data_IF_156556050048
#
_entry.id   IF_156556050048
#
_cell.length_a   1.000
_cell.length_b   1.000
_cell.length_c   1.000
_cell.angle_alpha   90.00
_cell.angle_beta   90.00
_cell.angle_gamma   90.00
#
_symmetry.space_group_name_H-M   'P 1'
#
loop_
_entity.id
_entity.type
_entity.pdbx_description
1 polymer ?
#
# COMPACT_ATOMS: atom_id res chain seq x y z
N UNK A 1 22.80 7.96 -22.55
CA UNK A 1 20.99 7.97 -22.18
C UNK A 1 20.87 9.04 -21.06
N UNK A 2 19.74 9.87 -21.86
CA UNK A 2 18.70 10.97 -21.08
C UNK A 2 17.63 9.92 -20.50
N UNK A 3 17.27 9.81 -19.67
CA UNK A 3 16.21 8.80 -19.20
C UNK A 3 15.19 10.38 -19.23
N UNK A 4 14.25 10.42 -19.20
CA UNK A 4 13.08 11.37 -19.23
C UNK A 4 12.90 10.95 -17.73
N UNK A 5 12.10 12.26 -17.06
CA UNK A 5 11.89 12.33 -15.39
C UNK A 5 10.98 11.37 -15.13
N UNK A 6 9.99 10.86 -15.58
CA UNK A 6 9.13 9.83 -15.39
C UNK A 6 9.78 8.36 -14.93
N UNK A 7 10.60 7.96 -15.92
CA UNK A 7 11.23 6.85 -15.88
C UNK A 7 12.07 6.55 -14.23
N UNK A 8 13.14 8.28 -14.47
CA UNK A 8 14.07 8.50 -13.17
C UNK A 8 13.17 8.32 -12.15
N UNK A 9 12.22 9.05 -11.94
CA UNK A 9 11.05 8.93 -10.67
C UNK A 9 10.62 7.74 -10.36
N UNK A 10 10.23 6.70 -10.85
CA UNK A 10 9.99 5.44 -10.77
C UNK A 10 11.28 4.76 -10.73
N UNK A 11 12.44 5.02 -10.85
CA UNK A 11 13.61 3.58 -10.85
C UNK A 11 13.69 4.50 -8.89
N UNK A 12 13.98 5.58 -8.92
CA UNK A 12 14.10 6.55 -7.73
C UNK A 12 12.98 5.53 -6.55
N UNK A 13 11.69 5.73 -6.81
CA UNK A 13 10.38 4.82 -5.97
C UNK A 13 10.60 3.75 -5.59
N UNK A 14 10.97 3.03 -6.69
CA UNK A 14 11.39 1.43 -6.81
C UNK A 14 12.46 1.25 -5.88
N UNK A 15 13.42 2.17 -5.90
CA UNK A 15 14.63 1.64 -4.75
C UNK A 15 14.74 2.10 -3.90
N UNK A 16 13.84 3.15 -3.11
CA UNK A 16 13.74 3.44 -1.82
C UNK A 16 12.63 2.53 -1.03
N UNK A 17 11.97 1.89 -1.98
CA UNK A 17 10.52 0.90 -1.64
C UNK A 17 11.32 0.05 -1.03
N UNK A 18 12.13 -0.69 -2.43
CA UNK A 18 13.09 -1.74 -2.20
C UNK A 18 14.22 -2.22 -1.16
N UNK A 19 14.93 -0.69 -1.26
CA UNK A 19 15.94 -0.49 -0.30
C UNK A 19 16.15 0.26 1.38
N UNK A 20 14.38 0.49 1.48
CA UNK A 20 13.83 0.92 2.74
C UNK A 20 12.97 0.59 3.56
N UNK A 21 11.82 0.90 2.60
CA UNK A 21 10.54 0.71 3.42
C UNK A 21 10.29 -1.01 3.44
N UNK A 22 10.64 -2.01 2.53
CA UNK A 22 10.22 -3.07 2.60
C UNK A 22 10.55 -3.98 3.73
N UNK A 23 12.79 -3.78 3.49
CA UNK A 23 13.22 -4.16 4.72
C UNK A 23 13.01 -3.65 6.18
N UNK A 24 12.84 -2.51 5.71
CA UNK A 24 11.71 -1.80 7.60
C UNK A 24 10.54 -2.42 8.01
N UNK A 25 9.74 -2.59 7.32
CA UNK A 25 8.42 -3.64 7.03
C UNK A 25 8.72 -4.98 7.47
N UNK A 26 9.48 -5.91 7.14
CA UNK A 26 9.92 -7.37 7.45
C UNK A 26 10.29 -7.06 8.63
N UNK A 27 11.17 -5.95 9.25
CA UNK A 27 11.76 -5.87 10.49
C UNK A 27 10.44 -5.68 11.29
N UNK A 28 9.34 -5.10 11.11
CA UNK A 28 8.20 -5.03 11.98
C UNK A 28 7.06 -6.35 11.66
N UNK A 29 7.68 -7.44 11.59
CA UNK A 29 6.88 -8.55 11.22
C UNK A 29 5.99 -8.82 9.85
N UNK A 30 6.16 -8.33 9.15
CA UNK A 30 5.51 -8.27 7.80
C UNK A 30 6.31 -9.56 6.55
N UNK A 31 5.30 -10.10 6.17
CA UNK A 31 6.31 -11.00 5.75
C UNK A 31 5.48 -10.67 4.50
N UNK A 32 6.14 -11.47 2.99
CA UNK A 32 5.66 -11.79 1.56
C UNK A 32 4.39 -12.14 1.42
N UNK A 33 2.88 -11.63 0.90
CA UNK A 33 1.92 -11.91 0.92
C UNK A 33 1.86 -13.01 -0.58
N UNK A 34 0.65 -14.13 -0.53
CA UNK A 34 0.29 -15.17 -1.54
C UNK A 34 -0.40 -14.18 -2.21
N UNK A 35 -1.17 -13.21 -2.03
CA UNK A 35 -2.21 -12.69 -3.19
C UNK A 35 -1.85 -11.64 -3.60
N UNK A 36 -2.22 -11.88 -4.90
CA UNK A 36 -2.46 -10.88 -5.83
C UNK A 36 -3.07 -9.61 -6.24
N UNK A 37 -2.07 -8.20 -6.47
CA UNK A 37 -3.18 -7.44 -6.73
C UNK A 37 -3.52 -7.26 -7.99
N UNK A 38 -4.65 -6.76 -8.67
CA UNK A 38 -5.25 -7.07 -9.80
C UNK A 38 -4.59 -5.75 -11.04
N UNK A 39 -4.28 -4.66 -10.46
CA UNK A 39 -3.20 -3.88 -11.44
C UNK A 39 -1.66 -3.69 -11.26
N UNK A 40 -1.27 -4.41 -9.62
CA UNK A 40 0.18 -4.29 -9.05
C UNK A 40 0.91 -5.43 -9.49
N UNK A 41 1.78 -5.13 -10.11
CA UNK A 41 2.28 -6.50 -10.76
C UNK A 41 3.67 -6.98 -9.47
N UNK A 42 3.97 -6.29 -8.55
CA UNK A 42 4.88 -6.62 -7.55
C UNK A 42 4.06 -7.21 -6.03
N UNK A 43 4.84 -8.13 -5.44
CA UNK A 43 4.13 -8.61 -4.34
C UNK A 43 4.07 -7.80 -3.20
N UNK A 44 3.14 -8.66 -2.54
CA UNK A 44 2.60 -7.57 -1.78
C UNK A 44 3.46 -7.38 -0.26
N UNK A 45 2.91 -7.38 1.19
CA UNK A 45 3.40 -7.95 2.22
C UNK A 45 2.20 -7.51 3.21
N UNK A 46 2.26 -8.85 3.82
CA UNK A 46 1.17 -8.50 5.42
C UNK A 46 2.04 -8.96 6.44
N UNK A 47 0.88 -8.50 7.88
CA UNK A 47 1.37 -9.13 9.18
C UNK A 47 0.31 -10.40 9.52
N UNK A 48 -0.95 -10.30 8.52
CA UNK A 48 -2.23 -10.87 8.61
C UNK A 48 -3.01 -11.30 7.09
N UNK A 49 -3.79 -12.31 7.34
CA UNK A 49 -4.60 -12.84 6.15
C UNK A 49 -5.72 -11.55 5.75
N UNK A 50 -6.09 -10.94 6.62
CA UNK A 50 -6.68 -9.86 6.70
C UNK A 50 -6.64 -8.47 5.26
N UNK A 51 -5.01 -8.20 5.89
CA UNK A 51 -4.58 -6.47 5.19
C UNK A 51 -3.42 -6.66 4.29
N UNK A 52 -2.96 -6.43 3.35
CA UNK A 52 -2.33 -6.44 2.30
C UNK A 52 -2.02 -5.70 2.00
N UNK A 53 -0.67 -4.90 2.24
CA UNK A 53 -0.04 -3.75 1.16
C UNK A 53 0.61 -4.21 -0.09
N UNK A 54 0.38 -3.14 -0.31
CA UNK A 54 1.11 -3.23 -2.08
C UNK A 54 1.49 -1.71 -2.32
N UNK A 55 2.38 -1.71 -3.04
CA UNK A 55 3.04 -0.57 -3.37
C UNK A 55 2.75 0.04 -4.83
N UNK A 56 2.28 0.99 -4.81
CA UNK A 56 2.09 1.74 -6.55
C UNK A 56 3.01 2.50 -7.03
N UNK A 57 4.04 2.02 -7.50
CA UNK A 57 5.48 2.90 -8.09
C UNK A 57 5.12 3.53 -9.58
N UNK A 58 3.47 3.22 -10.37
CA UNK A 58 3.04 3.48 -11.72
C UNK A 58 2.62 5.04 -11.41
N UNK A 59 1.50 4.97 -10.55
CA UNK A 59 0.33 5.89 -10.74
C UNK A 59 1.62 7.41 -9.81
N UNK A 60 0.62 8.49 -10.60
CA UNK A 60 1.25 9.52 -9.83
C UNK A 60 3.07 10.28 -9.89
N UNK A 61 3.99 9.56 -11.28
CA UNK A 61 5.07 9.90 -11.65
C UNK A 61 5.03 11.15 -12.05
N UNK A 62 4.07 12.21 -11.99
CA UNK A 62 3.78 12.96 -13.18
C UNK A 62 4.15 14.49 -12.78
N UNK A 63 4.33 14.18 -10.47
CA UNK A 63 4.06 15.90 -10.30
C UNK A 63 5.74 16.92 -10.05
N UNK A 64 5.73 17.98 -10.67
CA UNK A 64 6.99 19.07 -10.94
C UNK A 64 7.24 19.50 -10.10
N UNK A 65 7.09 19.37 -8.82
CA UNK A 65 6.91 19.92 -7.40
C UNK A 65 7.52 19.46 -6.91
N UNK A 66 8.51 18.23 -6.95
CA UNK A 66 9.54 17.92 -6.24
C UNK A 66 9.54 17.16 -5.04
N UNK A 67 8.41 17.16 -4.74
CA UNK A 67 7.49 16.32 -3.45
C UNK A 67 8.37 14.62 -3.66
N UNK A 68 8.82 13.92 -2.80
CA UNK A 68 8.67 12.68 -3.03
C UNK A 68 7.48 11.78 -2.09
N UNK A 69 6.92 11.43 -3.30
CA UNK A 69 5.87 10.29 -2.26
C UNK A 69 5.31 9.31 -3.66
N UNK A 70 4.95 7.92 -3.28
CA UNK A 70 4.39 6.76 -3.72
C UNK A 70 3.15 6.57 -3.09
N UNK A 71 2.21 5.81 -3.47
CA UNK A 71 0.55 5.20 -3.40
C UNK A 71 1.37 4.17 -2.59
N UNK A 72 0.50 3.74 -1.16
CA UNK A 72 -0.05 2.39 -0.68
C UNK A 72 -1.30 2.02 -1.04
N UNK A 73 -1.55 0.75 -1.65
CA UNK A 73 -2.66 0.06 -1.75
C UNK A 73 -2.89 -1.29 -0.65
N UNK A 74 -3.72 -0.64 0.35
CA UNK A 74 -4.05 -1.81 1.54
C UNK A 74 -4.79 -2.63 0.83
N UNK A 75 -5.12 -3.94 0.68
CA UNK A 75 -5.98 -4.63 0.14
C UNK A 75 -6.57 -5.43 1.12
N UNK A 76 -8.24 -5.60 1.49
CA UNK A 76 -8.70 -6.68 1.84
C UNK A 76 -9.13 -7.93 0.80
N UNK A 77 -8.51 -9.23 0.91
CA UNK A 77 -8.89 -9.97 -0.54
C UNK A 77 -9.97 -11.06 -0.32
N UNK A 78 -10.72 -10.51 0.90
CA UNK A 78 -12.24 -11.71 0.67
C UNK A 78 -13.40 -11.10 0.11
N UNK A 79 -14.27 -12.03 -0.36
CA UNK A 79 -15.67 -11.92 -0.78
C UNK A 79 -16.57 -11.58 0.10
N UNK A 80 -16.31 -10.71 0.73
CA UNK A 80 -17.49 -10.35 1.75
C UNK A 80 -18.38 -8.54 1.82
N UNK A 81 -18.84 -8.62 2.07
CA UNK A 81 -19.90 -7.48 2.65
C UNK A 81 -18.97 -6.97 3.87
N UNK A 82 -18.67 -5.87 3.18
CA UNK A 82 -18.24 -4.73 4.65
C UNK A 82 -18.90 -3.97 5.15
N UNK A 83 -19.18 -3.95 6.36
CA UNK A 83 -20.19 -2.87 7.01
C UNK A 83 -20.02 -1.67 6.70
N UNK A 84 -21.30 -0.88 6.35
CA UNK A 84 -21.59 0.91 6.14
C UNK A 84 -20.80 1.47 6.82
N UNK A 85 -20.27 1.32 7.70
CA UNK A 85 -19.58 2.00 8.72
C UNK A 85 -18.10 2.04 8.34
N UNK A 86 -17.75 1.04 7.50
CA UNK A 86 -16.37 0.96 6.89
C UNK A 86 -16.40 1.33 5.38
N UNK A 87 -16.80 1.80 4.79
CA UNK A 87 -17.03 2.21 3.88
C UNK A 87 -17.14 3.89 3.29
N UNK A 88 -15.90 4.25 2.64
CA UNK A 88 -15.53 5.44 2.06
C UNK A 88 -14.03 5.70 1.92
N UNK A 89 -13.76 6.54 1.32
CA UNK A 89 -12.31 7.17 1.16
C UNK A 89 -11.24 7.17 2.36
N UNK A 90 -11.92 7.41 3.85
CA UNK A 90 -11.15 7.12 5.00
C UNK A 90 -11.03 5.74 4.98
N UNK A 91 -11.70 5.27 4.69
CA UNK A 91 -11.77 3.80 5.20
C UNK A 91 -11.59 2.57 3.92
N UNK A 92 -12.70 1.84 3.23
CA UNK A 92 -12.68 1.03 2.29
C UNK A 92 -13.57 1.32 1.38
N UNK A 93 -12.55 1.72 -0.07
CA UNK A 93 -13.55 1.45 -1.46
C UNK A 93 -13.33 0.27 -1.96
N UNK A 94 -14.24 0.18 -2.98
CA UNK A 94 -14.25 -1.05 -4.07
C UNK A 94 -13.06 -0.92 -5.06
N UNK A 95 -12.50 -1.70 -5.19
CA UNK A 95 -11.50 -2.07 -6.32
C UNK A 95 -12.41 -3.09 -7.33
N UNK A 96 -12.83 -2.29 -8.50
CA UNK A 96 -13.79 -3.33 -9.31
C UNK A 96 -12.46 -3.88 -10.33
N UNK A 97 -12.46 -5.49 -10.69
CA UNK A 97 -11.64 -5.93 -11.71
C UNK A 97 -12.34 -6.20 -13.32
N UNK A 98 -11.91 -6.57 -14.44
CA UNK A 98 -12.55 -6.72 -15.35
C UNK A 98 -13.26 -8.33 -15.25
N UNK A 99 -12.66 -9.37 -13.92
CA UNK A 99 -12.72 -10.76 -14.36
C UNK A 99 -14.56 -10.37 -13.52
N UNK A 100 -14.91 -9.81 -12.92
CA UNK A 100 -16.21 -9.13 -11.87
C UNK A 100 -15.67 -9.83 -10.56
N UNK A 101 -14.66 -9.97 -10.00
CA UNK A 101 -13.99 -9.91 -8.31
C UNK A 101 -14.05 -8.56 -8.12
N UNK A 102 -14.45 -8.19 -6.91
CA UNK A 102 -14.84 -7.16 -6.31
C UNK A 102 -13.64 -6.99 -5.32
N UNK A 103 -13.12 -6.16 -5.17
CA UNK A 103 -11.53 -6.13 -3.53
C UNK A 103 -12.38 -5.04 -2.66
N UNK A 104 -12.01 -5.00 -1.97
CA UNK A 104 -12.31 -3.95 -0.72
C UNK A 104 -10.66 -3.26 -0.93
N UNK A 105 -10.30 -1.94 -0.56
CA UNK A 105 -8.84 -1.45 -0.28
C UNK A 105 -9.05 -0.02 -0.33
N UNK A 106 -7.80 0.32 0.38
CA UNK A 106 -7.67 1.43 0.91
C UNK A 106 -6.71 2.10 0.48
N UNK A 107 -6.29 3.38 -0.36
CA UNK A 107 -4.95 4.08 -1.21
C UNK A 107 -4.60 5.06 0.30
N UNK A 108 -3.44 5.09 -0.30
CA UNK A 108 -2.91 6.17 0.94
C UNK A 108 -1.40 6.53 0.50
N UNK A 109 -1.37 7.89 0.21
CA UNK A 109 -0.51 8.65 -0.03
C UNK A 109 0.98 9.06 1.10
N UNK A 110 2.10 7.95 0.66
CA UNK A 110 3.03 8.07 1.78
C UNK A 110 3.91 9.14 1.12
N UNK A 111 4.29 10.19 1.68
CA UNK A 111 5.34 11.22 1.30
C UNK A 111 6.21 10.83 2.48
N UNK A 112 7.92 11.11 1.80
CA UNK A 112 8.81 10.92 2.15
C UNK A 112 9.82 11.93 1.82
N UNK A 113 11.35 11.81 2.28
CA UNK A 113 11.91 12.75 1.79
C UNK A 113 13.52 11.79 1.71
N UNK A 114 14.38 11.69 0.38
CA UNK A 114 15.88 10.82 0.34
C UNK A 114 16.57 11.91 1.08
N UNK A 115 17.48 11.46 1.41
CA UNK A 115 18.40 11.70 2.44
C UNK A 115 18.01 12.51 3.56
N UNK A 116 17.36 13.04 4.04
CA UNK A 116 16.60 12.83 5.34
C UNK A 116 16.12 11.90 6.14
N UNK A 117 16.93 10.75 6.68
CA UNK A 117 16.65 9.64 7.39
C UNK A 117 15.38 9.33 8.31
N UNK A 118 14.72 10.85 8.98
CA UNK A 118 14.26 10.91 10.07
C UNK A 118 12.76 11.32 9.26
N UNK A 119 12.54 11.92 8.15
CA UNK A 119 11.83 11.86 6.91
C UNK A 119 11.11 10.14 6.82
N UNK A 120 12.02 9.39 6.06
CA UNK A 120 11.92 7.73 5.96
C UNK A 120 10.99 7.40 7.16
N UNK A 121 11.41 7.83 8.55
CA UNK A 121 11.52 6.81 9.32
C UNK A 121 10.02 7.72 9.82
N UNK A 122 9.69 8.68 9.72
CA UNK A 122 8.09 9.60 10.09
C UNK A 122 7.59 9.17 9.23
N UNK A 123 7.55 8.64 7.76
CA UNK A 123 6.51 7.88 6.69
C UNK A 123 6.49 6.53 6.82
N UNK A 124 7.06 5.38 7.52
CA UNK A 124 7.54 4.46 7.62
C UNK A 124 6.28 3.99 8.81
N UNK A 125 6.52 4.62 10.05
CA UNK A 125 5.52 5.50 11.15
C UNK A 125 4.22 5.29 10.59
N UNK A 126 3.89 6.46 9.75
CA UNK A 126 2.57 6.59 9.28
C UNK A 126 2.28 5.44 8.60
N UNK A 127 2.82 4.92 7.83
CA UNK A 127 1.93 3.63 7.07
C UNK A 127 1.99 2.54 7.87
N UNK A 128 2.96 2.34 8.96
CA UNK A 128 2.39 1.46 10.16
C UNK A 128 1.31 1.41 11.23
N UNK A 129 0.80 2.74 11.59
CA UNK A 129 -0.33 3.08 12.05
C UNK A 129 -1.55 3.06 11.34
N UNK A 130 -1.25 3.37 10.01
CA UNK A 130 -2.24 3.36 9.21
C UNK A 130 -2.85 2.22 8.87
N UNK A 131 -1.65 0.74 8.68
CA UNK A 131 -1.94 -0.25 8.56
C UNK A 131 -2.96 -0.81 9.74
N UNK A 132 -2.31 -0.76 11.38
CA UNK A 132 -3.03 -0.99 12.02
C UNK A 132 -4.57 -0.53 12.62
N UNK A 133 -4.57 0.49 12.43
CA UNK A 133 -5.79 1.01 12.28
C UNK A 133 -6.78 0.83 11.49
N UNK A 134 -6.45 0.46 10.05
CA UNK A 134 -7.28 -0.30 9.63
C UNK A 134 -7.55 -2.06 9.39
N UNK A 135 -6.78 -2.44 10.27
CA UNK A 135 -6.32 -3.62 10.51
C UNK A 135 -7.05 -3.96 11.44
N UNK A 136 -7.18 -3.32 12.79
CA UNK A 136 -8.10 -3.63 13.65
C UNK A 136 -9.32 -3.51 13.16
N UNK A 137 -10.06 -2.42 12.82
CA UNK A 137 -11.58 -2.58 11.93
C UNK A 137 -11.93 -3.85 11.41
N UNK A 138 -11.23 -4.45 10.48
CA UNK A 138 -11.00 -5.96 10.09
C UNK A 138 -11.30 -6.78 10.95
N UNK A 139 -10.75 -6.96 11.91
CA UNK A 139 -10.97 -8.26 12.82
C UNK A 139 -11.99 -8.74 13.38
N UNK A 140 -13.01 -8.07 13.96
CA UNK A 140 -13.93 -8.78 14.07
C UNK A 140 -15.20 -8.92 12.80
N UNK A 141 -14.09 -9.10 11.66
CA UNK A 141 -14.65 -9.86 9.61
C UNK A 141 -14.24 -11.06 9.97
N UNK A 142 -13.25 -11.37 10.88
CA UNK A 142 -12.07 -12.32 10.77
C UNK A 142 -13.03 -13.60 11.01
N UNK A 143 -14.10 -13.32 11.92
CA UNK A 143 -15.24 -14.58 12.13
C UNK A 143 -15.91 -15.17 10.63
N UNK A 144 -16.20 -14.50 10.06
CA UNK A 144 -16.56 -14.74 8.59
C UNK A 144 -16.08 -14.85 7.66
N UNK A 145 -14.48 -15.23 7.65
CA UNK A 145 -13.89 -15.73 6.57
C UNK A 145 -13.72 -17.52 7.41
N UNK A 146 -14.65 -18.15 6.53
CA UNK A 146 -14.48 -19.84 6.43
C UNK A 146 -14.22 -19.87 5.62
#
# INVERSE_FOLDING_TARGET
MHLNINEANRIFRKSIIKGFFEPQLVNLDFKKSSVKHPSISDDGLMQSDLLHVFFDIETGSDYPDGDEWFIVELVFPHDVKLPDSLKGTDYFTTLSVDEGKTYWHHRELIRYKYGKSKKLLDALGFLESKYKELHELLEPLQKDLK
#
